data_IF_846403665284
#
_entry.id   IF_846403665284
#
_cell.length_a   1.000
_cell.length_b   1.000
_cell.length_c   1.000
_cell.angle_alpha   90.00
_cell.angle_beta   90.00
_cell.angle_gamma   90.00
#
_symmetry.space_group_name_H-M   'P 1'
#
loop_
_entity.id
_entity.type
_entity.pdbx_description
1 polymer ?
#
# COMPACT_ATOMS: atom_id res chain seq x y z
N UNK A 1 -45.23 -45.58 32.86
CA UNK A 1 -46.36 -44.69 32.39
C UNK A 1 -45.94 -43.66 30.93
N UNK A 2 -46.75 -44.17 30.10
CA UNK A 2 -47.35 -43.21 29.34
C UNK A 2 -46.66 -42.50 28.46
N UNK A 3 -46.67 -41.93 27.21
CA UNK A 3 -47.33 -42.56 25.89
C UNK A 3 -47.25 -41.36 25.39
N UNK A 4 -47.45 -41.44 23.85
CA UNK A 4 -47.57 -40.78 22.31
C UNK A 4 -46.59 -39.91 21.90
N UNK A 5 -46.61 -39.43 20.66
CA UNK A 5 -46.96 -39.95 19.84
C UNK A 5 -46.72 -38.96 18.26
N UNK A 6 -46.09 -40.04 17.45
CA UNK A 6 -46.13 -39.49 15.79
C UNK A 6 -47.26 -38.38 15.51
N UNK A 7 -47.42 -38.45 14.17
CA UNK A 7 -47.02 -37.37 13.34
C UNK A 7 -48.11 -36.75 12.84
N UNK A 8 -47.39 -35.43 12.06
CA UNK A 8 -48.53 -35.15 11.45
C UNK A 8 -48.03 -34.38 9.67
N UNK A 9 -49.40 -34.88 9.22
CA UNK A 9 -48.84 -34.86 7.23
C UNK A 9 -49.48 -33.81 6.81
N UNK A 10 -49.38 -33.25 5.31
CA UNK A 10 -49.45 -32.24 4.21
C UNK A 10 -50.55 -32.05 3.83
N UNK A 11 -51.74 -31.13 3.95
CA UNK A 11 -52.84 -31.05 2.86
C UNK A 11 -52.60 -30.06 1.46
N UNK A 12 -52.41 -31.24 0.34
CA UNK A 12 -53.60 -31.31 -0.43
C UNK A 12 -53.98 -29.89 -1.03
N UNK A 13 -53.90 -29.69 -2.62
CA UNK A 13 -54.46 -29.46 -3.98
C UNK A 13 -55.78 -28.54 -3.57
N UNK A 14 -55.47 -27.52 -4.79
CA UNK A 14 -56.61 -27.21 -5.95
C UNK A 14 -56.93 -26.24 -6.24
N UNK A 15 -56.33 -26.15 -7.74
CA UNK A 15 -57.43 -25.82 -9.23
C UNK A 15 -58.15 -24.73 -9.33
N UNK A 16 -58.14 -24.26 -10.67
CA UNK A 16 -58.84 -23.45 -11.92
C UNK A 16 -57.92 -22.36 -11.74
N UNK A 17 -57.76 -21.47 -12.96
CA UNK A 17 -58.03 -22.04 -14.60
C UNK A 17 -59.10 -20.77 -15.16
N UNK A 18 -58.53 -19.89 -15.90
CA UNK A 18 -59.05 -19.49 -16.79
C UNK A 18 -58.06 -18.59 -17.73
N UNK A 19 -58.00 -18.85 -18.87
CA UNK A 19 -57.77 -17.95 -20.27
C UNK A 19 -57.91 -16.59 -20.24
N UNK A 20 -57.61 -16.28 -20.97
CA UNK A 20 -57.47 -15.99 -23.00
C UNK A 20 -56.61 -15.28 -23.17
N UNK A 21 -55.40 -15.72 -24.52
CA UNK A 21 -55.88 -15.47 -25.75
C UNK A 21 -55.81 -13.97 -26.55
N UNK A 22 -55.87 -13.71 -27.48
CA UNK A 22 -54.47 -12.72 -28.23
C UNK A 22 -55.20 -11.70 -29.09
N UNK A 23 -53.51 -10.92 -29.33
CA UNK A 23 -53.13 -10.35 -30.60
C UNK A 23 -54.39 -9.58 -31.00
N UNK A 24 -54.52 -8.54 -30.84
CA UNK A 24 -54.98 -7.45 -32.18
C UNK A 24 -53.75 -6.68 -33.24
N UNK A 25 -54.24 -6.61 -34.55
CA UNK A 25 -53.43 -6.04 -35.13
C UNK A 25 -53.91 -4.16 -34.92
N UNK A 26 -53.10 -3.35 -35.27
CA UNK A 26 -53.42 -1.95 -35.87
C UNK A 26 -52.78 -1.61 -36.37
N UNK A 27 -52.31 -1.08 -37.28
CA UNK A 27 -51.80 0.14 -38.31
C UNK A 27 -52.44 1.18 -38.34
N UNK A 28 -52.16 2.65 -38.30
CA UNK A 28 -51.07 3.14 -39.32
C UNK A 28 -50.62 4.41 -38.61
N UNK A 29 -49.18 4.73 -39.98
CA UNK A 29 -48.55 5.89 -39.60
C UNK A 29 -48.30 7.12 -39.11
N UNK A 30 -47.13 7.53 -38.67
CA UNK A 30 -46.71 8.91 -38.76
C UNK A 30 -44.85 8.87 -38.89
N UNK A 31 -44.16 9.11 -39.91
CA UNK A 31 -43.42 10.15 -39.55
C UNK A 31 -42.33 10.05 -39.62
N UNK A 32 -41.28 10.08 -40.74
CA UNK A 32 -39.65 10.02 -40.17
C UNK A 32 -39.04 11.45 -39.98
N UNK A 33 -38.06 11.45 -38.82
CA UNK A 33 -37.20 12.24 -38.31
C UNK A 33 -35.91 11.92 -38.34
N UNK A 34 -35.20 12.60 -38.78
CA UNK A 34 -33.92 11.70 -39.09
C UNK A 34 -32.78 10.79 -38.03
N UNK A 35 -32.04 10.32 -38.70
CA UNK A 35 -31.06 9.74 -37.76
C UNK A 35 -29.99 10.59 -37.16
N UNK A 36 -30.15 10.19 -35.54
CA UNK A 36 -28.83 10.31 -34.45
C UNK A 36 -27.94 9.17 -34.54
N UNK A 37 -27.30 9.87 -35.51
CA UNK A 37 -26.16 9.10 -35.37
C UNK A 37 -25.63 9.18 -34.04
N UNK A 38 -25.84 8.33 -32.63
CA UNK A 38 -24.68 8.20 -31.60
C UNK A 38 -23.85 7.27 -32.17
N UNK A 39 -22.53 8.43 -32.35
CA UNK A 39 -21.34 8.08 -32.52
C UNK A 39 -20.79 7.25 -31.41
N UNK A 40 -20.29 6.20 -31.65
CA UNK A 40 -19.40 5.03 -30.68
C UNK A 40 -18.20 6.10 -30.36
N UNK A 41 -17.83 6.54 -28.79
CA UNK A 41 -17.38 6.84 -28.14
C UNK A 41 -16.04 5.65 -28.57
N UNK A 42 -15.17 6.38 -29.28
CA UNK A 42 -13.99 5.67 -29.82
C UNK A 42 -13.27 5.53 -27.95
N UNK A 43 -13.11 4.60 -27.40
CA UNK A 43 -12.43 4.52 -26.11
C UNK A 43 -11.05 5.26 -26.02
N UNK A 44 -11.19 6.52 -25.85
CA UNK A 44 -9.78 7.66 -26.10
C UNK A 44 -8.37 6.84 -25.41
N UNK A 45 -7.78 6.88 -26.61
CA UNK A 45 -6.04 6.23 -26.19
C UNK A 45 -5.63 7.33 -25.56
N UNK A 46 -5.10 6.18 -24.66
CA UNK A 46 -4.12 6.64 -23.32
C UNK A 46 -3.89 8.17 -23.01
N UNK A 47 -4.79 8.66 -21.98
CA UNK A 47 -4.06 9.90 -22.12
C UNK A 47 -2.62 10.17 -21.78
N UNK A 48 -2.00 10.39 -22.17
CA UNK A 48 -0.48 10.68 -21.33
C UNK A 48 -0.59 11.50 -20.52
N UNK A 49 -0.29 10.89 -19.46
CA UNK A 49 -0.26 11.14 -17.97
C UNK A 49 0.79 12.82 -17.82
N UNK A 50 0.32 13.95 -18.26
CA UNK A 50 0.97 14.97 -17.49
C UNK A 50 1.43 14.61 -16.22
N UNK A 51 3.16 14.63 -16.03
CA UNK A 51 3.96 14.09 -15.50
C UNK A 51 3.70 14.68 -14.06
N UNK A 52 3.41 14.69 -13.04
CA UNK A 52 2.62 15.24 -11.93
C UNK A 52 4.09 14.65 -11.28
N UNK A 53 4.15 16.09 -10.72
CA UNK A 53 5.53 15.70 -9.94
C UNK A 53 5.01 14.55 -8.35
N UNK A 54 6.17 13.93 -8.17
CA UNK A 54 6.35 13.36 -7.26
C UNK A 54 6.03 13.52 -6.22
N UNK A 55 4.97 12.74 -5.05
CA UNK A 55 4.77 13.46 -3.75
C UNK A 55 5.60 12.47 -2.71
N UNK A 56 6.10 13.89 -1.90
CA UNK A 56 6.25 13.59 -0.70
C UNK A 56 6.19 13.41 0.56
N UNK A 57 5.77 12.03 1.07
CA UNK A 57 5.16 11.77 2.32
C UNK A 57 5.72 12.11 3.61
N UNK A 58 4.99 12.66 4.95
CA UNK A 58 4.99 12.74 5.53
C UNK A 58 5.93 11.30 6.77
N UNK A 59 5.17 10.18 6.26
CA UNK A 59 5.24 9.21 7.07
C UNK A 59 5.51 8.10 5.87
N UNK A 60 6.69 6.90 6.21
CA UNK A 60 6.80 5.44 5.37
C UNK A 60 5.42 4.92 4.95
N UNK A 61 5.06 4.76 3.78
CA UNK A 61 4.29 3.71 3.43
C UNK A 61 4.59 2.18 3.17
N UNK A 62 3.78 1.46 3.99
CA UNK A 62 4.72 -0.10 3.83
C UNK A 62 3.40 -0.83 2.91
N UNK A 63 3.36 -1.16 1.79
CA UNK A 63 2.79 -2.02 0.68
C UNK A 63 2.56 -3.62 1.01
N UNK A 64 2.04 -4.44 0.73
CA UNK A 64 2.00 -5.69 0.56
C UNK A 64 3.24 -6.73 -0.08
N UNK A 65 3.11 -5.70 -1.42
CA UNK A 65 3.65 -6.82 -2.43
C UNK A 65 4.83 -5.42 -3.41
N UNK A 66 5.68 -6.14 -3.88
CA UNK A 66 6.26 -5.52 -4.77
C UNK A 66 6.28 -4.54 -5.82
N UNK A 67 5.11 -5.16 -6.31
CA UNK A 67 4.38 -4.52 -7.42
C UNK A 67 3.61 -3.80 -7.12
N UNK A 68 3.34 -3.48 -6.12
CA UNK A 68 2.49 -1.98 -5.65
C UNK A 68 3.38 -0.90 -4.86
N UNK A 69 4.67 -1.60 -4.56
CA UNK A 69 6.14 -0.82 -4.44
C UNK A 69 6.22 -0.11 -5.82
N UNK A 70 6.34 -0.91 -7.07
CA UNK A 70 6.50 -0.51 -8.45
C UNK A 70 6.15 0.79 -8.66
N UNK A 71 4.67 0.46 -8.59
CA UNK A 71 3.72 1.70 -8.65
C UNK A 71 3.56 2.29 -8.03
N UNK A 72 3.74 2.48 -6.71
CA UNK A 72 4.00 3.68 -6.00
C UNK A 72 5.40 4.13 -6.35
N UNK A 73 6.09 3.63 -6.50
CA UNK A 73 7.84 4.79 -6.76
C UNK A 73 7.77 5.37 -7.98
N UNK A 74 6.28 5.63 -9.02
CA UNK A 74 6.05 6.24 -9.93
C UNK A 74 5.35 7.75 -9.56
N UNK A 75 4.75 7.53 -8.23
CA UNK A 75 3.74 8.42 -7.85
C UNK A 75 4.52 9.32 -6.54
N UNK A 76 5.37 8.26 -5.68
CA UNK A 76 5.69 8.72 -4.35
C UNK A 76 7.19 8.88 -4.73
N UNK A 77 8.02 10.24 -4.29
CA UNK A 77 9.24 9.64 -3.97
C UNK A 77 9.67 9.57 -2.67
N UNK A 78 9.17 9.48 -1.92
CA UNK A 78 9.07 8.93 -0.19
C UNK A 78 9.62 7.13 -0.69
N UNK A 79 10.16 6.58 0.59
CA UNK A 79 11.08 4.77 0.75
C UNK A 79 9.49 4.54 1.33
N UNK A 80 8.92 3.43 0.12
CA UNK A 80 8.15 2.64 0.21
C UNK A 80 8.48 1.18 0.52
N UNK A 81 8.34 0.69 1.59
CA UNK A 81 8.62 -0.78 2.39
C UNK A 81 7.27 -1.65 1.58
N UNK A 82 8.10 -2.95 1.86
CA UNK A 82 7.35 -3.92 1.22
C UNK A 82 7.04 -5.18 2.21
N UNK A 83 5.99 -5.76 2.63
CA UNK A 83 5.59 -6.51 3.63
C UNK A 83 6.41 -7.93 3.24
N UNK A 84 6.00 -7.90 1.57
CA UNK A 84 6.71 -9.37 0.95
C UNK A 84 5.38 -10.44 1.50
N UNK A 85 4.71 -10.30 1.76
CA UNK A 85 3.22 -11.37 2.13
C UNK A 85 3.72 -10.85 3.90
N UNK A 86 3.65 -12.64 4.57
CA UNK A 86 3.98 -12.85 5.86
C UNK A 86 5.07 -12.68 6.18
N UNK A 87 6.08 -12.59 4.91
CA UNK A 87 7.79 -12.85 5.44
C UNK A 87 7.86 -11.67 6.62
N UNK A 88 7.48 -10.29 6.36
CA UNK A 88 7.52 -9.50 7.46
C UNK A 88 8.15 -10.06 9.05
N UNK A 89 6.98 -10.66 8.99
CA UNK A 89 6.89 -11.52 10.46
C UNK A 89 7.59 -12.27 10.63
N UNK A 90 8.87 -13.32 9.80
CA UNK A 90 10.47 -13.89 10.11
C UNK A 90 11.08 -13.04 10.05
N UNK A 91 11.29 -11.68 9.83
CA UNK A 91 12.49 -10.66 9.72
C UNK A 91 12.79 -10.38 10.88
N UNK A 92 13.64 -10.24 11.83
CA UNK A 92 14.18 -9.46 13.26
C UNK A 92 13.97 -7.73 12.50
N UNK A 93 15.11 -8.08 11.49
CA UNK A 93 15.34 -6.78 11.35
C UNK A 93 14.53 -5.99 10.46
N UNK A 94 13.28 -6.57 9.96
CA UNK A 94 12.22 -5.81 9.60
C UNK A 94 11.40 -4.91 10.53
N UNK A 95 11.14 -5.94 11.35
CA UNK A 95 10.95 -5.64 13.00
C UNK A 95 10.89 -4.80 13.73
N UNK A 96 12.28 -4.57 13.69
CA UNK A 96 13.26 -3.97 14.54
C UNK A 96 13.16 -2.34 13.55
N UNK A 97 13.52 -2.36 12.24
CA UNK A 97 12.67 -1.23 11.46
C UNK A 97 11.61 -0.36 11.94
N UNK A 98 10.39 -1.17 11.39
CA UNK A 98 9.15 -0.68 11.55
C UNK A 98 9.09 -0.81 12.89
N UNK A 99 9.56 -1.27 14.09
CA UNK A 99 9.56 -0.53 15.61
C UNK A 99 10.18 0.75 15.42
N UNK A 100 11.32 1.27 15.09
CA UNK A 100 11.90 2.49 15.62
C UNK A 100 11.29 3.10 14.56
N UNK A 101 10.47 3.11 13.69
CA UNK A 101 9.81 4.13 12.52
C UNK A 101 8.67 4.56 13.26
N UNK A 102 8.20 3.86 13.63
CA UNK A 102 6.80 4.04 14.63
C UNK A 102 7.09 4.18 16.47
N UNK A 103 8.31 4.57 16.72
CA UNK A 103 8.47 4.68 17.71
C UNK A 103 8.08 6.50 18.49
N UNK A 104 8.70 7.07 16.91
CA UNK A 104 8.50 8.49 17.14
C UNK A 104 7.49 9.30 15.91
N UNK A 105 6.87 8.48 15.73
CA UNK A 105 6.54 8.60 13.94
C UNK A 105 4.98 7.71 13.62
N UNK A 106 4.89 7.74 12.67
CA UNK A 106 3.56 6.86 11.85
C UNK A 106 3.99 6.07 10.98
N UNK A 107 3.18 5.23 10.53
CA UNK A 107 3.63 4.04 9.29
C UNK A 107 2.11 3.95 8.72
N UNK A 108 2.26 4.58 7.34
CA UNK A 108 0.59 4.13 6.44
C UNK A 108 1.26 3.10 6.43
N UNK A 109 -0.43 2.15 5.72
CA UNK A 109 -0.67 0.92 5.77
C UNK A 109 -1.57 0.85 4.86
N UNK A 110 -0.63 0.89 3.31
CA UNK A 110 -1.83 0.85 2.27
C UNK A 110 -1.46 -0.39 1.63
N UNK A 111 -2.89 -1.40 2.30
CA UNK A 111 -3.38 -2.99 1.68
C UNK A 111 -5.06 -3.01 1.22
N UNK A 112 -4.55 -3.93 0.32
CA UNK A 112 -6.16 -4.65 -0.46
C UNK A 112 -7.07 -4.83 1.41
N UNK A 113 -8.13 -4.86 0.77
CA UNK A 113 -9.15 -4.84 1.53
C UNK A 113 -9.67 -6.46 1.83
N UNK A 114 -8.83 -7.63 1.20
CA UNK A 114 -8.82 -9.07 1.12
C UNK A 114 -8.20 -10.15 2.69
N UNK A 115 -8.43 -10.62 2.56
CA UNK A 115 -8.23 -11.85 3.63
C UNK A 115 -6.68 -11.60 4.38
N UNK A 116 -5.92 -11.38 3.13
CA UNK A 116 -4.23 -11.03 3.52
C UNK A 116 -4.25 -9.94 4.15
N UNK A 117 -4.55 -8.87 3.33
CA UNK A 117 -4.13 -7.53 4.24
C UNK A 117 -4.85 -7.49 5.57
N UNK A 118 -6.16 -8.09 5.96
CA UNK A 118 -6.79 -8.14 6.46
C UNK A 118 -5.61 -8.65 8.20
N UNK A 119 -5.19 -9.47 8.19
CA UNK A 119 -4.22 -10.36 8.13
C UNK A 119 -2.79 -10.12 8.75
N UNK A 120 -2.49 -8.95 7.53
CA UNK A 120 -1.01 -8.03 7.97
C UNK A 120 -1.47 -7.29 8.76
N UNK A 121 -2.47 -6.59 8.55
CA UNK A 121 -2.85 -5.32 9.77
C UNK A 121 -2.79 -5.74 11.39
N UNK A 122 -3.75 -7.04 11.37
CA UNK A 122 -3.73 -7.45 12.53
C UNK A 122 -2.20 -7.64 12.98
N UNK A 123 -1.65 -8.54 12.53
CA UNK A 123 -0.17 -8.43 13.37
C UNK A 123 0.55 -7.48 12.93
N UNK A 124 0.48 -6.52 12.45
CA UNK A 124 1.29 -5.21 12.63
C UNK A 124 0.70 -4.14 13.80
N UNK A 125 -0.31 -4.57 13.94
CA UNK A 125 -1.12 -3.73 15.20
C UNK A 125 -0.79 -4.52 16.25
N UNK A 126 -0.49 -5.69 16.48
CA UNK A 126 -0.03 -6.18 17.96
C UNK A 126 1.05 -6.23 17.81
N UNK A 127 2.32 -6.23 16.76
CA UNK A 127 3.80 -5.82 17.28
C UNK A 127 4.30 -4.50 17.50
N UNK A 128 3.31 -3.65 16.74
CA UNK A 128 3.87 -2.10 16.58
C UNK A 128 3.02 -1.42 18.14
N UNK A 129 3.69 -0.04 18.37
CA UNK A 129 2.77 0.64 19.66
C UNK A 129 1.78 1.33 18.98
N UNK A 130 0.48 1.13 19.82
CA UNK A 130 -1.23 1.21 19.72
C UNK A 130 -0.73 2.59 19.09
N UNK A 131 -1.88 3.24 17.63
CA UNK A 131 -1.93 4.28 16.96
C UNK A 131 -0.92 5.07 16.55
N UNK A 132 0.38 3.97 16.14
CA UNK A 132 1.68 4.51 15.29
C UNK A 132 1.05 4.05 14.20
N UNK A 133 -0.04 3.48 13.60
CA UNK A 133 -0.19 2.88 12.18
C UNK A 133 -1.92 3.98 11.59
N UNK A 134 -1.53 4.41 10.13
CA UNK A 134 -2.44 5.30 10.06
C UNK A 134 -3.04 3.98 8.59
N UNK A 135 -4.04 3.27 8.81
CA UNK A 135 -4.49 2.34 8.02
C UNK A 135 -5.26 3.62 6.42
N UNK A 136 -4.98 2.94 5.31
CA UNK A 136 -5.38 2.80 3.93
C UNK A 136 -5.48 2.45 3.79
N UNK A 137 -7.19 2.61 3.39
CA UNK A 137 -7.88 1.40 2.57
C UNK A 137 -8.05 1.76 0.97
N UNK A 138 -8.03 0.70 0.07
CA UNK A 138 -8.12 1.31 -1.04
C UNK A 138 -9.32 1.20 -1.37
N UNK A 139 -10.25 2.19 -2.34
CA UNK A 139 -11.86 2.22 -2.69
C UNK A 139 -11.37 0.69 -3.59
N UNK A 140 -12.79 -0.12 -3.26
CA UNK A 140 -13.27 -1.44 -3.94
C UNK A 140 -13.86 -0.93 -5.42
N UNK A 141 -12.93 -0.66 -6.48
CA UNK A 141 -13.10 -0.78 -8.08
C UNK A 141 -13.06 -2.15 -8.68
N UNK A 142 -14.49 -2.60 -9.14
CA UNK A 142 -14.54 -3.85 -9.63
C UNK A 142 -13.57 -3.60 -10.72
N UNK A 143 -12.88 -4.86 -11.06
CA UNK A 143 -11.44 -4.58 -11.90
C UNK A 143 -10.78 -6.29 -11.99
N UNK A 144 -9.95 -6.18 -13.15
CA UNK A 144 -9.17 -7.42 -13.45
C UNK A 144 -7.91 -6.88 -13.55
N UNK A 145 -6.71 -8.07 -12.16
CA UNK A 145 -4.76 -7.09 -12.23
C UNK A 145 -5.03 -7.97 -13.69
N UNK A 146 -4.05 -7.66 -14.42
CA UNK A 146 -3.55 -7.98 -15.44
C UNK A 146 -2.71 -9.08 -15.90
N UNK A 147 -2.24 -9.01 -14.30
CA UNK A 147 -1.19 -10.31 -14.12
C UNK A 147 -2.59 -12.04 -13.91
N UNK A 148 -3.62 -11.74 -13.90
CA UNK A 148 -4.57 -12.94 -13.40
C UNK A 148 -4.60 -13.37 -14.34
N UNK A 149 -4.92 -14.53 -15.16
CA UNK A 149 -5.87 -14.71 -15.96
C UNK A 149 -7.75 -14.98 -15.81
N UNK A 150 -6.95 -15.66 -14.47
CA UNK A 150 -9.11 -15.73 -13.45
C UNK A 150 -9.13 -14.53 -13.04
N UNK A 151 -10.46 -13.71 -12.69
CA UNK A 151 -11.14 -13.66 -11.81
C UNK A 151 -10.70 -13.58 -10.38
N UNK A 152 -10.10 -12.42 -9.78
CA UNK A 152 -10.35 -12.90 -8.17
C UNK A 152 -11.82 -13.35 -7.45
N UNK A 153 -11.45 -13.91 -6.16
CA UNK A 153 -12.78 -14.83 -6.17
C UNK A 153 -14.35 -13.42 -5.81
N UNK A 154 -13.53 -12.41 -5.14
CA UNK A 154 -14.20 -11.33 -5.11
C UNK A 154 -14.89 -10.11 -6.35
N UNK A 155 -13.81 -10.44 -7.45
CA UNK A 155 -14.05 -9.35 -8.39
C UNK A 155 -13.49 -7.87 -8.41
N UNK A 156 -12.47 -7.66 -7.40
CA UNK A 156 -11.76 -6.53 -7.04
C UNK A 156 -10.65 -6.51 -7.72
N UNK A 157 -10.40 -5.46 -8.54
CA UNK A 157 -8.86 -4.34 -8.42
C UNK A 157 -8.41 -4.34 -7.76
N UNK A 158 -7.19 -5.18 -7.43
CA UNK A 158 -5.90 -4.58 -6.91
C UNK A 158 -5.11 -3.61 -6.93
N UNK A 159 -4.31 -3.31 -5.72
CA UNK A 159 -3.64 -1.46 -6.31
C UNK A 159 -2.97 -1.39 -7.50
N UNK A 160 -2.16 -2.57 -7.91
CA UNK A 160 -1.58 -2.78 -9.52
C UNK A 160 -2.91 -2.26 -10.54
N UNK A 161 -3.59 -2.59 -10.52
CA UNK A 161 -4.94 -2.05 -11.32
C UNK A 161 -5.28 -0.47 -11.29
N UNK A 162 -4.89 0.05 -10.06
CA UNK A 162 -5.70 1.59 -9.89
C UNK A 162 -4.99 2.67 -10.74
N UNK A 163 -5.89 3.70 -11.11
CA UNK A 163 -5.65 4.73 -11.69
C UNK A 163 -4.09 5.47 -11.00
N UNK A 164 -3.37 6.12 -11.28
CA UNK A 164 -2.03 6.69 -10.71
C UNK A 164 -2.85 8.12 -10.16
N UNK A 165 -3.93 8.68 -10.62
CA UNK A 165 -4.26 10.21 -9.89
C UNK A 165 -5.13 9.57 -8.82
N UNK A 166 -5.80 8.53 -8.72
CA UNK A 166 -6.57 7.74 -7.45
C UNK A 166 -6.13 7.78 -6.70
N UNK A 167 -4.58 7.05 -6.92
CA UNK A 167 -3.28 6.79 -6.00
C UNK A 167 -3.03 8.14 -5.22
N UNK A 168 -2.70 9.41 -5.99
CA UNK A 168 -1.88 10.14 -6.14
C UNK A 168 -3.05 11.23 -5.04
N UNK A 169 -4.52 11.43 -5.42
CA UNK A 169 -5.26 11.92 -4.35
C UNK A 169 -5.36 11.23 -3.13
N UNK A 170 -5.41 9.87 -3.17
CA UNK A 170 -5.31 9.36 -1.70
C UNK A 170 -4.31 9.31 -0.81
N UNK A 171 -3.06 9.52 -1.37
CA UNK A 171 -1.91 9.81 -0.83
C UNK A 171 -1.51 11.52 -0.80
N UNK A 172 -2.15 12.16 -1.07
CA UNK A 172 -2.04 13.56 -1.14
C UNK A 172 -2.68 13.97 0.11
N UNK A 173 -3.46 13.70 1.13
CA UNK A 173 -3.95 14.17 2.66
C UNK A 173 -2.64 13.81 3.27
N UNK A 174 -1.71 12.68 2.85
CA UNK A 174 -0.31 12.98 3.78
C UNK A 174 0.94 13.19 3.39
N UNK A 175 0.77 14.08 2.35
CA UNK A 175 1.92 14.81 1.51
C UNK A 175 2.54 15.74 2.98
N UNK A 176 4.15 15.66 3.04
CA UNK A 176 4.92 16.84 3.51
C UNK A 176 5.04 18.03 3.11
N UNK A 177 4.37 19.10 3.90
CA UNK A 177 4.78 20.51 3.48
C UNK A 177 6.30 20.69 2.81
N UNK A 178 6.86 21.21 1.72
CA UNK A 178 7.90 21.70 1.18
C UNK A 178 8.95 21.85 2.23
N UNK A 179 8.70 22.56 3.06
CA UNK A 179 9.63 23.22 4.43
C UNK A 179 9.94 21.93 5.09
N UNK A 180 9.13 20.88 5.43
CA UNK A 180 9.05 19.69 6.09
C UNK A 180 9.93 18.79 5.84
N UNK A 181 10.18 18.57 4.60
CA UNK A 181 10.34 17.75 4.03
C UNK A 181 12.20 18.78 3.40
N UNK A 182 12.71 19.75 3.28
CA UNK A 182 13.59 20.94 2.93
C UNK A 182 14.48 20.57 4.56
N UNK A 183 13.67 20.48 5.63
CA UNK A 183 14.09 20.13 7.43
C UNK A 183 14.58 19.16 7.19
N UNK A 184 14.41 17.66 6.75
CA UNK A 184 14.85 16.32 6.81
C UNK A 184 15.90 15.96 6.54
N UNK A 185 15.92 16.57 4.82
CA UNK A 185 16.98 15.85 4.07
C UNK A 185 17.27 14.64 3.52
N UNK A 186 17.77 14.84 2.74
CA UNK A 186 18.64 13.10 2.56
C UNK A 186 19.92 13.16 2.48
N UNK A 187 21.13 11.69 2.69
CA UNK A 187 21.90 11.55 2.65
C UNK A 187 22.56 10.90 1.54
N UNK A 188 23.80 10.73 0.60
CA UNK A 188 23.56 9.80 0.10
C UNK A 188 24.94 8.73 -0.15
N UNK A 189 25.29 8.50 -0.98
CA UNK A 189 26.20 7.33 -0.88
C UNK A 189 27.89 7.84 -0.91
N UNK A 190 27.87 9.31 -1.13
CA UNK A 190 29.54 9.89 -1.20
C UNK A 190 29.13 9.87 -0.25
N UNK A 191 28.20 10.71 0.90
CA UNK A 191 28.66 11.00 2.02
C UNK A 191 29.16 9.67 2.72
N UNK A 192 28.32 8.61 2.88
CA UNK A 192 28.73 7.65 3.79
C UNK A 192 30.42 7.60 3.51
N UNK A 193 30.70 7.45 2.56
CA UNK A 193 32.29 7.31 1.84
C UNK A 193 33.08 8.37 2.89
N UNK A 194 32.70 9.34 2.67
CA UNK A 194 33.23 10.67 3.37
C UNK A 194 33.61 10.10 4.74
N UNK A 195 32.53 10.19 5.48
CA UNK A 195 32.90 10.28 6.83
C UNK A 195 33.26 8.46 7.17
N UNK A 196 33.92 7.77 6.56
CA UNK A 196 34.45 6.51 6.37
C UNK A 196 33.56 5.01 6.66
N UNK A 197 32.10 5.29 6.82
CA UNK A 197 31.10 4.07 6.81
C UNK A 197 31.49 3.21 5.51
N UNK A 198 31.89 3.69 4.53
CA UNK A 198 32.42 2.97 3.09
C UNK A 198 33.77 2.48 2.84
N UNK A 199 34.26 1.71 2.28
CA UNK A 199 35.40 1.47 1.31
C UNK A 199 36.90 1.64 2.23
N UNK A 200 36.68 1.48 3.35
CA UNK A 200 37.80 1.64 4.41
C UNK A 200 37.81 0.24 5.12
N UNK A 201 38.94 0.24 6.08
CA UNK A 201 39.23 -1.02 7.00
C UNK A 201 38.34 -0.18 8.35
N UNK A 202 37.15 -1.21 9.29
CA UNK A 202 36.78 -1.09 9.98
C UNK A 202 35.31 -0.09 9.54
N UNK A 203 34.83 -0.07 8.05
CA UNK A 203 34.18 0.74 7.80
C UNK A 203 32.75 0.04 7.88
N UNK A 204 32.94 -1.98 7.83
CA UNK A 204 31.86 -2.41 8.54
C UNK A 204 31.70 -2.36 10.15
N UNK A 205 32.14 -1.95 10.92
CA UNK A 205 32.11 -1.97 12.41
C UNK A 205 31.69 -0.37 12.61
N UNK A 206 32.12 0.38 11.94
CA UNK A 206 31.24 1.61 12.10
C UNK A 206 29.99 1.89 11.60
N UNK A 207 29.99 0.76 10.50
CA UNK A 207 28.01 0.72 10.59
C UNK A 207 27.27 0.22 11.55
N UNK A 208 28.15 -0.99 12.13
CA UNK A 208 26.89 -1.51 13.04
C UNK A 208 27.05 0.16 14.38
N UNK A 209 27.77 0.29 14.30
CA UNK A 209 27.68 1.76 15.88
C UNK A 209 26.82 2.66 15.23
N UNK A 210 27.21 3.15 13.89
CA UNK A 210 25.87 3.86 13.53
C UNK A 210 24.09 3.31 13.54
N UNK A 211 24.85 2.14 13.34
CA UNK A 211 23.19 1.67 13.32
C UNK A 211 22.42 1.02 14.56
N UNK A 212 23.66 1.07 15.67
CA UNK A 212 23.01 0.82 16.92
C UNK A 212 22.42 2.41 17.75
N UNK A 213 23.30 3.33 16.65
CA UNK A 213 22.81 4.70 17.62
C UNK A 213 21.86 5.25 17.36
N UNK A 214 21.23 4.63 15.84
CA UNK A 214 19.81 5.10 15.14
C UNK A 214 19.08 4.45 15.98
N UNK A 215 19.41 2.89 16.79
CA UNK A 215 18.22 1.92 16.63
C UNK A 215 18.00 1.48 15.55
N UNK A 216 18.82 1.49 14.94
CA UNK A 216 18.74 0.18 13.41
C UNK A 216 19.03 -0.97 13.74
N UNK A 217 18.81 -2.28 12.59
CA UNK A 217 19.38 -3.49 12.53
C UNK A 217 20.68 -3.65 12.42
N UNK A 218 21.51 -4.18 13.28
CA UNK A 218 23.25 -3.95 12.75
C UNK A 218 23.58 -4.63 11.83
N UNK A 219 22.79 -5.69 11.39
CA UNK A 219 23.19 -6.11 9.75
C UNK A 219 23.25 -5.99 8.24
N UNK A 220 22.80 -4.76 8.49
CA UNK A 220 22.19 -3.75 7.31
C UNK A 220 23.13 -4.22 6.04
N UNK A 221 23.20 -4.25 5.06
CA UNK A 221 23.78 -3.97 4.27
C UNK A 221 24.58 -2.31 3.92
N UNK A 222 25.41 -1.69 3.67
CA UNK A 222 25.34 -0.26 3.08
C UNK A 222 24.13 0.53 2.52
N UNK A 223 23.80 0.09 1.35
CA UNK A 223 22.86 0.67 0.91
C UNK A 223 21.35 0.54 1.49
N UNK A 224 21.21 -0.77 2.29
CA UNK A 224 19.77 -0.96 3.21
C UNK A 224 19.96 0.30 4.19
N UNK A 225 21.30 0.05 5.16
CA UNK A 225 21.73 1.09 6.23
C UNK A 225 21.09 2.85 5.58
N UNK A 226 22.06 3.25 4.54
CA UNK A 226 21.45 4.71 3.78
C UNK A 226 20.10 4.62 3.70
N UNK A 227 19.53 3.70 3.63
CA UNK A 227 17.74 3.96 2.75
C UNK A 227 17.19 4.15 4.62
N UNK A 228 17.52 3.11 5.57
CA UNK A 228 17.45 3.14 6.74
C UNK A 228 17.45 4.73 7.91
N UNK A 229 18.94 5.25 7.17
CA UNK A 229 18.86 6.35 7.93
C UNK A 229 18.01 8.19 7.60
N UNK A 230 17.96 7.60 5.77
CA UNK A 230 17.39 8.75 5.31
C UNK A 230 15.39 8.33 5.87
N UNK A 231 15.24 7.31 6.36
CA UNK A 231 13.65 7.00 6.98
C UNK A 231 14.18 7.51 8.29
N UNK A 232 14.67 7.16 9.20
CA UNK A 232 14.47 7.10 10.44
C UNK A 232 14.82 8.71 11.13
N UNK A 233 16.16 9.21 10.53
CA UNK A 233 16.80 10.16 10.23
C UNK A 233 16.88 11.69 9.90
N UNK A 234 17.02 11.56 8.48
CA UNK A 234 17.03 12.30 7.63
C UNK A 234 18.76 12.55 8.25
N UNK A 235 19.43 13.61 6.95
CA UNK A 235 20.61 14.61 7.08
C UNK A 235 20.73 14.78 8.51
N UNK A 236 20.01 15.74 9.61
CA UNK A 236 20.24 16.52 10.26
C UNK A 236 20.74 15.25 11.74
N UNK A 237 19.84 14.28 11.52
CA UNK A 237 19.73 13.12 12.68
C UNK A 237 20.83 12.26 12.28
N UNK A 238 21.19 12.56 10.91
CA UNK A 238 22.74 11.61 10.33
C UNK A 238 23.90 12.02 10.86
N UNK A 239 23.99 13.76 10.69
CA UNK A 239 25.26 13.94 11.58
C UNK A 239 25.57 14.22 12.79
N UNK A 240 24.65 13.96 13.76
CA UNK A 240 24.58 13.96 15.16
C UNK A 240 24.83 12.41 15.46
N UNK A 241 24.43 11.38 15.07
CA UNK A 241 25.17 10.01 14.82
C UNK A 241 26.44 10.33 14.43
N UNK A 242 27.06 10.26 13.55
CA UNK A 242 27.84 10.27 13.06
C UNK A 242 29.13 10.71 13.93
N UNK A 243 28.79 11.65 14.77
CA UNK A 243 29.57 12.75 15.79
C UNK A 243 29.27 11.73 16.85
N UNK A 244 28.30 11.26 17.54
CA UNK A 244 28.53 10.20 18.52
C UNK A 244 29.58 8.95 18.66
N UNK A 245 29.36 8.48 17.16
CA UNK A 245 29.47 7.68 16.66
C UNK A 245 31.67 7.71 16.63
N UNK A 246 32.02 8.66 15.99
CA UNK A 246 33.56 9.49 16.23
C UNK A 246 33.72 9.54 17.30
N UNK A 247 33.31 10.31 18.35
CA UNK A 247 33.66 10.52 19.84
C UNK A 247 33.32 8.89 20.26
N UNK A 248 32.42 7.80 20.16
CA UNK A 248 33.04 6.48 20.84
C UNK A 248 34.40 5.62 20.53
N UNK A 249 34.69 5.96 19.10
CA UNK A 249 35.43 5.45 18.46
C UNK A 249 37.14 5.97 19.42
N UNK A 250 36.82 7.66 19.29
CA UNK A 250 38.20 7.98 20.05
C UNK A 250 38.23 7.84 21.42
N UNK A 251 37.20 7.20 22.29
CA UNK A 251 37.14 6.32 23.51
C UNK A 251 37.69 5.03 23.46
N UNK A 252 37.81 4.28 22.44
CA UNK A 252 38.25 3.06 22.34
C UNK A 252 39.45 2.89 22.12
#
# INVERSE_FOLDING_TARGET
>A
MRSCGMPCRPARTSICGSKASPASRMRPSARCSPAFRGTAARGSRGDGMEKRERLVLKYPVLVEGKYDRIRLSNIVASPVLTADGFAVFNSPQKKKLLRRLTQDGKLILLTDSDAGGRLIRSKLKGYLPAGSTIDLYIPKIHGRERRKEKWSKEGLLGVEGMDDGLLYDLLSDYAAADEENAARGEIDTVRLYEDGFLGGTGSAERRRLLAAELGLPDDLSAKALLQAVNLVAGAAGYERAVRKVKETLETL
#
